data_IF_824420513808
#
_entry.id   IF_824420513808
#
_cell.length_a   1.000
_cell.length_b   1.000
_cell.length_c   1.000
_cell.angle_alpha   90.00
_cell.angle_beta   90.00
_cell.angle_gamma   90.00
#
_symmetry.space_group_name_H-M   'P 1'
#
loop_
_entity.id
_entity.type
_entity.pdbx_description
1 polymer ?
#
# COMPACT_ATOMS: atom_id res chain seq x y z
N UNK A 1 -48.79 53.91 -16.54
CA UNK A 1 -48.40 52.48 -17.18
C UNK A 1 -49.99 51.60 -17.21
N UNK A 2 -49.87 50.82 -18.07
CA UNK A 2 -51.16 50.20 -18.08
C UNK A 2 -51.19 48.78 -17.33
N UNK A 3 -52.67 48.62 -16.64
CA UNK A 3 -52.78 47.81 -15.72
C UNK A 3 -51.72 46.45 -15.79
N UNK A 4 -51.54 46.21 -16.98
CA UNK A 4 -50.65 45.02 -17.48
C UNK A 4 -49.54 45.01 -17.30
N UNK A 5 -48.59 45.82 -17.92
CA UNK A 5 -47.86 46.22 -17.12
C UNK A 5 -47.41 46.56 -15.73
N UNK A 6 -48.32 46.77 -15.02
CA UNK A 6 -47.86 47.23 -13.37
C UNK A 6 -47.85 45.70 -13.20
N UNK A 7 -48.95 45.17 -13.05
CA UNK A 7 -48.86 43.62 -12.94
C UNK A 7 -47.65 42.47 -13.35
N UNK A 8 -47.58 42.99 -14.37
CA UNK A 8 -45.59 42.26 -15.15
C UNK A 8 -44.92 42.62 -14.32
N UNK A 9 -44.69 43.88 -13.81
CA UNK A 9 -43.84 44.68 -13.07
C UNK A 9 -43.71 43.73 -11.57
N UNK A 10 -44.70 43.81 -11.48
CA UNK A 10 -44.67 43.06 -9.44
C UNK A 10 -44.63 41.67 -10.02
N UNK A 11 -45.20 40.87 -10.79
CA UNK A 11 -44.61 39.71 -11.20
C UNK A 11 -42.92 39.30 -11.28
N UNK A 12 -42.72 40.23 -11.62
CA UNK A 12 -41.52 40.18 -12.51
C UNK A 12 -40.24 40.16 -10.89
N UNK A 13 -41.10 41.29 -10.31
CA UNK A 13 -40.30 42.46 -8.97
C UNK A 13 -39.95 41.63 -8.11
N UNK A 14 -41.58 41.08 -7.76
CA UNK A 14 -41.83 40.46 -6.20
C UNK A 14 -41.87 39.02 -6.23
N UNK A 15 -42.77 38.22 -7.41
CA UNK A 15 -42.60 36.67 -7.61
C UNK A 15 -41.79 36.05 -8.03
N UNK A 16 -41.19 36.57 -8.90
CA UNK A 16 -39.74 35.79 -9.43
C UNK A 16 -38.67 35.64 -7.98
N UNK A 17 -38.18 36.86 -7.73
CA UNK A 17 -37.60 36.68 -6.36
C UNK A 17 -37.87 35.79 -5.61
N UNK A 18 -38.99 35.94 -5.08
CA UNK A 18 -39.39 35.07 -4.08
C UNK A 18 -39.73 33.67 -4.46
N UNK A 19 -39.72 33.57 -5.72
CA UNK A 19 -39.49 31.65 -6.28
C UNK A 19 -38.21 31.22 -6.51
N UNK A 20 -37.46 32.23 -6.52
CA UNK A 20 -36.00 32.21 -6.58
C UNK A 20 -35.35 31.88 -5.09
N UNK A 21 -35.80 32.53 -4.21
CA UNK A 21 -35.62 32.24 -2.58
C UNK A 21 -36.09 31.16 -2.37
N UNK A 22 -37.03 30.52 -2.47
CA UNK A 22 -37.66 29.48 -2.18
C UNK A 22 -37.42 28.55 -3.08
N UNK A 23 -36.80 28.57 -3.93
CA UNK A 23 -36.23 27.14 -4.57
C UNK A 23 -34.36 27.07 -3.90
N UNK A 24 -33.84 27.52 -3.80
CA UNK A 24 -32.88 28.39 -2.96
C UNK A 24 -32.76 27.76 -1.65
N UNK A 25 -34.02 28.35 -0.70
CA UNK A 25 -34.15 27.53 0.37
C UNK A 25 -33.83 25.76 0.64
N UNK A 26 -35.18 25.36 -0.49
CA UNK A 26 -35.52 23.93 -0.84
C UNK A 26 -34.43 23.11 -0.68
N UNK A 27 -33.43 23.78 -2.37
CA UNK A 27 -31.59 23.50 -2.25
C UNK A 27 -31.13 23.20 -1.31
N UNK A 28 -31.09 24.27 -0.29
CA UNK A 28 -30.00 24.15 1.10
C UNK A 28 -31.12 22.99 1.81
N UNK A 29 -31.97 23.29 2.42
CA UNK A 29 -32.51 21.82 2.99
C UNK A 29 -32.11 20.45 2.47
N UNK A 30 -32.52 20.29 1.18
CA UNK A 30 -31.82 19.02 0.82
C UNK A 30 -30.67 18.84 0.97
N UNK A 31 -29.71 19.36 0.84
CA UNK A 31 -28.17 19.37 1.21
C UNK A 31 -28.15 19.03 2.51
N UNK A 32 -28.23 20.17 3.67
CA UNK A 32 -28.42 19.81 4.84
C UNK A 32 -29.00 18.15 5.22
N UNK A 33 -30.42 18.00 4.33
CA UNK A 33 -30.57 16.61 4.65
C UNK A 33 -29.84 15.30 4.69
N UNK A 34 -29.11 15.50 3.89
CA UNK A 34 -28.32 14.36 2.47
C UNK A 34 -27.17 14.45 3.68
N UNK A 35 -26.68 15.57 3.42
CA UNK A 35 -25.36 15.96 4.56
C UNK A 35 -25.67 15.11 6.42
N UNK A 36 -26.49 15.48 6.30
CA UNK A 36 -27.00 15.08 8.25
C UNK A 36 -27.32 13.39 8.18
N UNK A 37 -27.62 12.77 7.11
CA UNK A 37 -28.30 11.51 6.94
C UNK A 37 -26.96 10.62 6.51
N UNK A 38 -25.86 11.13 5.69
CA UNK A 38 -24.99 10.83 5.72
C UNK A 38 -24.26 10.66 7.07
N UNK A 39 -23.31 11.63 7.89
CA UNK A 39 -22.96 11.56 9.23
C UNK A 39 -23.81 10.41 9.88
N UNK A 40 -25.14 10.24 9.83
CA UNK A 40 -26.11 9.90 11.08
C UNK A 40 -25.99 8.48 10.49
N UNK A 41 -25.42 7.91 9.10
CA UNK A 41 -25.01 6.89 8.80
C UNK A 41 -23.49 6.08 8.53
N UNK A 42 -22.80 6.85 8.74
CA UNK A 42 -21.11 7.59 9.29
C UNK A 42 -21.61 6.67 10.87
N UNK A 43 -21.95 7.20 11.17
CA UNK A 43 -21.64 7.03 12.78
C UNK A 43 -22.26 5.73 13.32
N UNK A 44 -23.30 5.05 12.35
CA UNK A 44 -23.74 3.86 12.45
C UNK A 44 -22.96 2.48 11.86
N UNK A 45 -21.64 3.13 11.05
CA UNK A 45 -21.22 2.37 10.45
C UNK A 45 -21.90 1.96 9.35
N UNK A 46 -22.64 2.45 8.88
CA UNK A 46 -23.41 1.94 7.47
C UNK A 46 -22.59 2.59 6.50
N UNK A 47 -21.35 2.47 6.20
CA UNK A 47 -20.41 3.71 5.55
C UNK A 47 -20.95 3.57 3.84
N UNK A 48 -21.25 2.31 3.19
CA UNK A 48 -21.62 2.71 1.74
C UNK A 48 -22.82 3.32 1.75
N UNK A 49 -23.49 3.07 2.53
CA UNK A 49 -24.81 4.23 2.40
C UNK A 49 -24.63 5.63 2.93
N UNK A 50 -23.50 6.08 3.97
CA UNK A 50 -23.17 7.35 4.14
C UNK A 50 -22.60 7.83 2.84
N UNK A 51 -21.68 7.27 1.95
CA UNK A 51 -21.15 7.55 0.89
C UNK A 51 -22.28 7.82 -0.34
N UNK A 52 -23.29 6.97 0.13
CA UNK A 52 -24.20 7.64 -1.20
C UNK A 52 -25.00 8.86 -1.10
N UNK A 53 -25.12 9.19 0.31
CA UNK A 53 -25.80 10.25 0.97
C UNK A 53 -24.89 11.77 0.58
N UNK A 54 -23.64 11.58 0.75
CA UNK A 54 -22.51 12.10 0.46
C UNK A 54 -22.45 12.14 -1.09
N UNK A 55 -22.66 11.48 -1.94
CA UNK A 55 -22.41 11.69 -2.90
C UNK A 55 -23.68 12.57 -3.78
N UNK A 56 -24.35 12.18 -2.98
CA UNK A 56 -26.05 13.18 -3.50
C UNK A 56 -26.11 14.63 -3.10
N UNK A 57 -25.31 14.70 -2.29
CA UNK A 57 -25.21 16.15 -0.93
C UNK A 57 -24.23 16.79 -2.78
N UNK A 58 -22.81 16.32 -2.74
CA UNK A 58 -21.99 16.48 -4.27
C UNK A 58 -22.28 17.12 -4.90
N UNK A 59 -23.37 16.55 -5.77
CA UNK A 59 -24.57 16.37 -7.05
C UNK A 59 -25.68 17.58 -6.97
N UNK A 60 -25.62 18.56 -5.97
CA UNK A 60 -26.10 19.78 -5.45
C UNK A 60 -24.94 20.39 -4.88
N UNK A 61 -23.98 20.97 -4.18
CA UNK A 61 -23.14 21.52 -3.10
C UNK A 61 -21.82 21.75 -4.54
N UNK A 62 -22.23 22.78 -4.86
CA UNK A 62 -21.33 24.10 -5.46
C UNK A 62 -20.68 24.63 -5.02
N UNK A 63 -20.71 25.04 -3.92
CA UNK A 63 -20.31 26.16 -2.77
C UNK A 63 -18.84 26.02 -1.97
N UNK A 64 -18.96 24.18 -1.66
CA UNK A 64 -18.21 23.46 -1.04
C UNK A 64 -18.56 22.27 -1.42
N UNK A 65 -17.41 22.18 -2.40
CA UNK A 65 -17.98 21.01 -3.09
C UNK A 65 -17.03 19.96 -2.54
N UNK A 66 -15.54 20.06 -2.03
CA UNK A 66 -14.59 19.62 -1.58
C UNK A 66 -15.46 18.56 -0.07
N UNK A 67 -16.23 19.22 0.53
CA UNK A 67 -16.73 19.12 1.75
C UNK A 67 -17.22 17.56 1.54
N UNK A 68 -17.80 17.38 0.05
CA UNK A 68 -18.79 16.23 -0.02
C UNK A 68 -18.46 14.96 -0.41
N UNK A 69 -17.19 15.41 -1.55
CA UNK A 69 -16.18 14.69 -2.06
C UNK A 69 -15.15 14.53 -1.01
N UNK A 70 -15.22 14.60 0.23
CA UNK A 70 -14.06 14.31 1.79
C UNK A 70 -14.56 13.47 2.49
N UNK A 71 -16.22 14.16 2.68
CA UNK A 71 -17.00 13.26 3.65
C UNK A 71 -17.49 11.63 2.75
N UNK A 72 -17.53 11.78 1.55
CA UNK A 72 -18.07 10.66 0.23
C UNK A 72 -16.48 9.50 1.15
N UNK A 73 -15.03 10.59 0.67
CA UNK A 73 -13.97 9.48 0.45
C UNK A 73 -13.90 9.08 1.97
N UNK A 74 -13.92 9.37 2.96
CA UNK A 74 -13.72 8.94 4.15
C UNK A 74 -14.72 7.83 4.50
N UNK A 75 -15.70 8.21 3.85
CA UNK A 75 -17.31 6.84 4.12
C UNK A 75 -16.39 5.86 3.40
N UNK A 76 -16.03 5.88 2.19
CA UNK A 76 -15.10 4.43 1.71
C UNK A 76 -13.92 4.13 1.96
N UNK A 77 -13.11 5.09 2.28
CA UNK A 77 -11.93 4.35 3.76
C UNK A 77 -12.35 3.87 4.14
N UNK A 78 -13.42 4.04 5.25
CA UNK A 78 -13.88 3.15 6.28
C UNK A 78 -14.48 1.69 5.99
N UNK A 79 -15.37 1.76 4.64
CA UNK A 79 -15.70 0.66 4.14
C UNK A 79 -14.59 -0.26 3.42
N UNK A 80 -13.50 0.09 3.39
CA UNK A 80 -12.28 -0.14 3.09
C UNK A 80 -11.98 -0.47 1.50
N UNK A 81 -12.58 0.25 0.76
CA UNK A 81 -12.97 0.64 -0.57
C UNK A 81 -11.94 1.65 -1.01
N UNK A 82 -10.40 1.84 -0.90
CA UNK A 82 -9.52 2.25 -0.55
C UNK A 82 -9.21 3.31 -1.84
N UNK A 83 -9.28 2.73 -2.80
CA UNK A 83 -9.02 3.30 -4.18
C UNK A 83 -9.86 4.21 -4.52
N UNK A 84 -11.48 3.81 -4.21
CA UNK A 84 -12.19 5.03 -4.27
C UNK A 84 -11.96 6.02 -3.82
N UNK A 85 -11.84 5.84 -2.25
CA UNK A 85 -11.16 7.01 -1.45
C UNK A 85 -10.75 7.95 -1.96
N UNK A 86 -9.19 7.02 -2.44
CA UNK A 86 -8.25 8.03 -2.60
C UNK A 86 -8.61 9.40 -4.33
N UNK A 87 -9.27 8.38 -4.98
CA UNK A 87 -10.12 9.46 -6.31
C UNK A 87 -10.99 10.85 -5.78
N UNK A 88 -11.41 10.54 -4.55
CA UNK A 88 -12.57 11.55 -4.01
C UNK A 88 -11.87 12.21 -3.16
N UNK A 89 -10.45 11.54 -2.28
CA UNK A 89 -9.82 13.32 -1.80
C UNK A 89 -9.07 13.53 -2.70
N UNK A 90 -8.61 13.21 -3.91
CA UNK A 90 -7.89 13.84 -5.08
C UNK A 90 -9.16 14.93 -5.64
N UNK A 91 -10.33 14.31 -6.05
CA UNK A 91 -11.75 15.51 -5.88
C UNK A 91 -11.68 16.46 -4.91
N UNK A 92 -11.62 16.17 -3.80
CA UNK A 92 -11.48 17.33 -2.54
C UNK A 92 -10.26 18.09 -2.74
N UNK A 93 -9.57 17.59 -2.60
CA UNK A 93 -8.10 18.49 -2.93
C UNK A 93 -7.93 19.40 -4.31
N UNK A 94 -8.94 19.37 -5.00
CA UNK A 94 -9.13 20.04 -6.10
C UNK A 94 -9.43 21.97 -5.79
N UNK A 95 -10.53 22.25 -5.05
CA UNK A 95 -11.13 23.25 -4.74
C UNK A 95 -11.08 23.33 -2.67
N UNK A 96 -10.32 22.29 -1.67
CA UNK A 96 -10.07 22.60 -0.48
C UNK A 96 -9.62 24.00 -0.25
N UNK A 97 -9.63 24.81 0.66
CA UNK A 97 -9.26 25.99 1.14
C UNK A 97 -7.65 25.57 1.94
N UNK A 98 -6.94 26.14 1.79
CA UNK A 98 -5.71 25.93 2.53
C UNK A 98 -5.61 25.91 3.52
N UNK A 99 -6.70 26.08 4.88
CA UNK A 99 -6.21 25.53 6.10
C UNK A 99 -6.91 24.05 6.23
N UNK A 100 -7.54 23.92 5.52
CA UNK A 100 -7.87 22.26 4.83
C UNK A 100 -7.13 21.49 4.57
N UNK A 101 -6.68 21.77 3.55
CA UNK A 101 -6.17 20.72 2.45
C UNK A 101 -4.99 19.87 3.11
N UNK A 102 -4.54 19.78 4.61
CA UNK A 102 -4.15 18.53 5.31
C UNK A 102 -4.82 17.99 6.17
N UNK A 103 -6.06 18.03 6.40
CA UNK A 103 -7.59 17.63 6.68
C UNK A 103 -7.53 16.40 5.58
N UNK A 104 -7.70 16.26 4.30
CA UNK A 104 -7.61 16.04 3.03
C UNK A 104 -6.59 14.96 2.96
N UNK A 105 -5.18 15.64 3.16
CA UNK A 105 -4.27 14.95 2.63
C UNK A 105 -3.69 13.45 3.89
N UNK A 106 -4.14 14.14 4.92
CA UNK A 106 -3.86 13.45 5.91
C UNK A 106 -4.57 11.96 5.86
N UNK A 107 -6.12 12.19 5.61
CA UNK A 107 -6.50 10.78 5.17
C UNK A 107 -6.20 10.22 4.08
N UNK A 108 -5.61 10.83 2.87
CA UNK A 108 -5.35 9.56 1.41
C UNK A 108 -3.75 9.47 2.02
N UNK A 109 -3.00 9.82 3.17
CA UNK A 109 -1.73 8.94 3.52
C UNK A 109 -2.02 7.96 4.17
N UNK A 110 -3.35 7.98 4.94
CA UNK A 110 -4.04 6.88 6.05
C UNK A 110 -4.59 5.77 5.38
N UNK A 111 -5.04 6.11 3.68
CA UNK A 111 -5.75 5.27 2.90
C UNK A 111 -4.48 4.28 1.95
N UNK A 112 -3.53 5.24 1.76
CA UNK A 112 -2.29 4.19 0.94
C UNK A 112 -1.79 3.45 1.82
N UNK A 113 -1.49 4.27 3.43
CA UNK A 113 -0.90 3.34 4.47
C UNK A 113 -1.92 2.39 4.40
N UNK A 114 -3.10 1.80 4.65
CA UNK A 114 -3.94 1.09 4.57
C UNK A 114 -3.58 0.07 3.48
N UNK A 115 -3.62 0.53 1.78
CA UNK A 115 -3.31 0.04 0.46
C UNK A 115 -1.94 -1.23 0.78
N UNK A 116 -0.78 -0.27 0.98
CA UNK A 116 0.28 -1.15 1.50
C UNK A 116 0.29 -1.73 2.61
N UNK A 117 -0.16 -1.46 3.63
CA UNK A 117 -0.31 -2.99 4.85
C UNK A 117 -1.17 -4.05 4.08
N UNK A 118 -2.23 -4.07 3.22
CA UNK A 118 -2.66 -4.87 2.58
C UNK A 118 -1.97 -5.79 1.46
N UNK A 119 -1.51 -5.21 0.83
CA UNK A 119 0.08 -5.24 0.14
C UNK A 119 1.04 -6.35 0.54
N UNK A 120 1.41 -5.59 1.67
CA UNK A 120 2.52 -6.78 2.48
C UNK A 120 2.27 -7.72 2.93
N UNK A 121 0.83 -7.54 3.05
CA UNK A 121 0.06 -9.07 3.51
C UNK A 121 -0.34 -9.90 2.98
N UNK A 122 -0.23 -9.51 1.45
CA UNK A 122 -0.61 -10.10 0.46
C UNK A 122 0.91 -10.84 -0.20
N UNK A 123 2.37 -10.03 0.37
CA UNK A 123 3.31 -10.77 0.04
C UNK A 123 3.75 -9.59 -1.22
N UNK A 124 3.33 -9.02 -1.53
CA UNK A 124 3.63 -7.59 -2.68
C UNK A 124 4.09 -6.53 -2.10
N UNK A 125 5.53 -7.13 -1.92
CA UNK A 125 6.60 -5.98 -1.03
C UNK A 125 6.93 -4.61 -1.64
N UNK A 126 6.84 -4.84 -3.43
CA UNK A 126 7.19 -3.58 -4.04
C UNK A 126 5.62 -2.52 -4.26
N UNK A 127 4.59 -3.44 -4.57
CA UNK A 127 3.22 -2.10 -3.91
C UNK A 127 3.37 -1.77 -2.57
N UNK A 128 3.64 -2.50 -1.79
CA UNK A 128 3.75 -2.52 -0.31
C UNK A 128 4.56 -0.59 -0.14
N UNK A 129 5.37 -0.74 -0.78
CA UNK A 129 6.21 0.00 -0.55
C UNK A 129 6.21 1.31 -1.37
N UNK A 130 5.38 1.04 -2.78
CA UNK A 130 4.81 2.24 -3.82
C UNK A 130 3.81 2.50 -3.13
N UNK A 131 2.94 2.01 -2.17
CA UNK A 131 1.86 2.82 -1.47
C UNK A 131 2.04 3.65 -0.34
N UNK A 132 3.09 2.95 0.46
CA UNK A 132 3.76 4.13 1.72
C UNK A 132 4.15 4.93 0.99
N UNK A 133 4.91 4.55 0.07
CA UNK A 133 6.16 6.11 -0.51
C UNK A 133 4.83 7.44 -1.08
N UNK A 134 4.16 6.97 -1.51
CA UNK A 134 2.46 7.73 -2.03
C UNK A 134 2.20 8.25 -0.92
N UNK A 135 2.01 7.67 -0.15
CA UNK A 135 1.22 8.24 1.24
C UNK A 135 1.80 9.59 2.16
N UNK A 136 3.80 9.15 2.15
CA UNK A 136 4.85 10.29 2.75
C UNK A 136 4.95 11.19 1.61
N UNK A 137 4.20 10.97 0.22
CA UNK A 137 4.68 11.92 -0.52
C UNK A 137 3.04 13.45 -0.73
N UNK A 138 2.28 12.27 -0.55
CA UNK A 138 0.37 13.05 -0.42
C UNK A 138 0.95 14.36 0.50
N UNK A 139 1.64 13.85 1.88
CA UNK A 139 1.72 14.80 2.77
C UNK A 139 2.83 15.78 3.02
N UNK A 140 3.86 15.34 2.18
CA UNK A 140 4.90 16.50 2.06
C UNK A 140 4.50 17.48 0.96
N UNK A 141 3.72 17.26 -0.18
CA UNK A 141 3.32 18.17 -0.81
C UNK A 141 2.50 19.47 -0.31
N UNK A 142 1.29 18.71 1.06
CA UNK A 142 1.02 20.28 1.37
C UNK A 142 1.88 21.05 2.45
N UNK A 143 2.96 19.89 3.14
CA UNK A 143 3.92 20.46 4.68
C UNK A 143 3.02 20.09 4.84
N UNK A 144 2.12 19.07 5.58
CA UNK A 144 1.50 18.91 6.72
C UNK A 144 2.28 18.46 7.97
N UNK A 145 3.52 17.48 7.89
CA UNK A 145 4.03 17.06 9.18
C UNK A 145 4.95 18.80 9.38
N UNK A 146 4.84 19.35 9.48
CA UNK A 146 5.25 20.93 9.64
C UNK A 146 4.47 21.77 10.31
N UNK A 147 3.04 21.76 9.52
CA UNK A 147 2.35 22.57 9.26
C UNK A 147 1.04 22.20 8.65
N UNK A 148 -0.11 21.49 9.55
CA UNK A 148 -1.40 21.43 9.46
C UNK A 148 -2.20 22.26 9.29
N UNK A 149 -2.44 23.76 9.47
CA UNK A 149 -3.02 24.65 9.90
C UNK A 149 -3.87 24.64 10.77
N UNK A 150 -4.62 23.75 11.07
CA UNK A 150 -5.93 23.56 12.28
C UNK A 150 -4.99 23.51 13.62
N UNK A 151 -3.84 23.77 13.67
CA UNK A 151 -3.19 23.72 15.20
C UNK A 151 -2.21 22.38 15.41
N UNK A 152 -1.39 22.73 16.73
CA UNK A 152 -0.25 22.00 17.00
C UNK A 152 -0.98 20.27 16.55
N UNK A 153 -2.35 20.26 17.42
CA UNK A 153 -2.82 18.60 17.21
C UNK A 153 -2.55 18.01 15.92
N UNK A 154 -3.18 18.62 14.97
CA UNK A 154 -3.05 18.13 13.50
C UNK A 154 -1.97 18.28 12.87
N UNK A 155 -1.19 18.77 13.22
CA UNK A 155 0.55 18.84 12.90
C UNK A 155 1.19 17.69 13.45
N UNK A 156 0.49 17.38 14.69
CA UNK A 156 1.45 16.40 15.64
C UNK A 156 0.79 14.75 14.93
N UNK A 157 -0.53 14.95 14.67
CA UNK A 157 -1.26 13.62 13.95
C UNK A 157 -0.37 13.58 12.62
N UNK A 158 -0.35 14.50 11.74
CA UNK A 158 0.15 13.98 10.46
C UNK A 158 1.77 13.72 10.73
N UNK A 159 2.77 14.29 11.21
CA UNK A 159 3.87 14.14 11.31
C UNK A 159 3.84 12.46 12.33
N UNK A 160 3.08 12.02 12.83
CA UNK A 160 2.89 10.21 13.13
C UNK A 160 2.80 9.65 12.37
N UNK A 161 1.72 10.10 11.02
CA UNK A 161 1.47 9.42 9.68
C UNK A 161 2.97 9.20 9.16
N UNK A 162 3.82 10.73 9.21
CA UNK A 162 4.97 10.46 7.80
C UNK A 162 5.83 9.33 8.74
N UNK A 163 5.97 9.54 10.38
CA UNK A 163 7.05 8.73 10.53
C UNK A 163 6.59 7.57 10.22
N UNK A 164 5.48 6.88 10.90
CA UNK A 164 5.01 5.58 10.94
C UNK A 164 5.37 4.74 9.00
N UNK A 165 5.18 5.93 8.32
CA UNK A 165 5.22 5.27 6.85
C UNK A 165 6.70 4.82 6.57
N UNK A 166 7.39 5.95 7.21
CA UNK A 166 8.98 5.77 7.00
C UNK A 166 9.55 4.56 7.58
N UNK A 167 9.12 4.52 8.75
CA UNK A 167 9.33 3.35 9.38
C UNK A 167 9.09 2.19 8.97
N UNK A 168 7.65 1.73 8.29
CA UNK A 168 7.34 0.80 7.01
C UNK A 168 8.27 0.74 5.54
N UNK A 169 8.41 1.79 5.36
CA UNK A 169 9.47 1.43 4.64
C UNK A 169 11.24 0.97 4.90
N UNK A 170 11.46 1.71 5.99
CA UNK A 170 12.70 1.04 6.25
C UNK A 170 12.52 -0.29 7.12
N UNK A 171 11.64 -0.99 7.34
CA UNK A 171 11.39 -2.23 7.60
C UNK A 171 11.26 -3.67 6.38
N UNK A 172 10.77 -2.57 5.91
CA UNK A 172 10.66 -3.48 4.38
C UNK A 172 11.84 -3.78 3.66
N UNK A 173 12.62 -3.01 3.88
CA UNK A 173 13.98 -2.78 2.85
C UNK A 173 15.34 -3.96 3.69
N UNK A 174 14.51 -3.38 5.14
CA UNK A 174 15.59 -4.36 5.72
C UNK A 174 15.26 -6.34 5.49
N UNK A 175 13.72 -6.52 5.44
CA UNK A 175 13.49 -7.73 5.14
C UNK A 175 13.92 -8.20 3.90
N UNK A 176 13.87 -7.57 2.54
CA UNK A 176 14.36 -7.74 1.86
C UNK A 176 15.79 -7.83 1.27
N UNK A 177 16.63 -7.55 2.30
CA UNK A 177 18.15 -7.40 2.22
C UNK A 177 18.12 -8.82 3.13
N UNK A 178 17.63 -9.08 4.14
CA UNK A 178 17.69 -10.45 4.52
C UNK A 178 17.53 -11.98 3.92
N UNK A 179 16.17 -11.80 3.29
CA UNK A 179 15.85 -12.36 2.12
C UNK A 179 17.01 -13.10 1.07
N UNK A 180 17.23 -11.59 0.36
CA UNK A 180 18.69 -11.54 -0.64
C UNK A 180 19.64 -12.41 0.63
N UNK A 181 20.20 -12.36 1.42
CA UNK A 181 20.84 -12.95 2.19
C UNK A 181 21.02 -14.66 2.06
N UNK A 182 19.86 -14.70 2.86
CA UNK A 182 19.19 -16.05 3.04
C UNK A 182 19.08 -16.95 1.73
N UNK A 183 18.76 -16.41 0.84
CA UNK A 183 19.14 -16.99 -1.14
C UNK A 183 20.48 -17.36 -0.98
N UNK A 184 21.46 -16.24 -0.72
CA UNK A 184 22.95 -16.56 -1.26
C UNK A 184 23.66 -17.39 -0.62
N UNK A 185 22.93 -17.81 1.25
CA UNK A 185 23.84 -18.52 2.10
C UNK A 185 23.36 -20.19 1.46
N UNK A 186 21.93 -20.14 1.48
CA UNK A 186 21.85 -21.55 1.05
C UNK A 186 22.10 -21.88 -0.66
N UNK A 187 22.49 -20.78 -1.33
CA UNK A 187 23.02 -21.21 -2.89
C UNK A 187 24.61 -21.69 -2.39
N UNK A 188 25.13 -20.87 -1.36
CA UNK A 188 26.51 -21.54 -1.39
C UNK A 188 26.52 -23.12 -0.38
N UNK A 189 25.91 -23.08 0.25
CA UNK A 189 25.71 -24.39 0.87
C UNK A 189 25.35 -25.65 0.00
N UNK A 190 24.28 -25.52 -1.07
CA UNK A 190 24.13 -26.34 -1.59
C UNK A 190 25.30 -26.44 -2.84
N UNK A 191 26.38 -25.54 -3.03
CA UNK A 191 27.56 -25.60 -3.73
C UNK A 191 28.35 -26.24 -3.34
N UNK A 192 28.74 -26.09 -1.72
CA UNK A 192 29.71 -26.58 -0.65
C UNK A 192 29.14 -28.38 -0.45
N UNK A 193 27.89 -28.53 -0.35
CA UNK A 193 27.79 -29.87 -0.35
C UNK A 193 27.90 -30.73 -1.68
N UNK A 194 27.86 -30.19 -2.66
CA UNK A 194 28.35 -30.83 -4.02
C UNK A 194 29.73 -30.94 -4.51
N UNK A 195 30.25 -30.01 -3.46
CA UNK A 195 31.76 -30.73 -3.43
C UNK A 195 32.43 -31.57 -2.91
N UNK A 196 31.96 -31.03 -1.86
CA UNK A 196 32.34 -32.08 -0.43
C UNK A 196 31.65 -33.42 -1.15
N UNK A 197 30.51 -34.01 -1.89
CA UNK A 197 30.18 -34.86 -2.54
C UNK A 197 31.17 -34.91 -3.61
N UNK A 198 31.57 -34.56 -4.28
CA UNK A 198 32.62 -35.20 -5.35
C UNK A 198 33.71 -35.28 -4.71
N UNK A 199 34.34 -34.81 -3.74
CA UNK A 199 35.52 -34.69 -2.97
C UNK A 199 35.06 -36.35 -2.48
N UNK A 200 34.21 -36.42 -1.94
CA UNK A 200 34.39 -37.71 -1.15
C UNK A 200 34.36 -39.51 -2.32
N UNK A 201 33.79 -38.84 -3.61
CA UNK A 201 33.65 -39.75 -4.46
C UNK A 201 34.69 -39.91 -5.28
N UNK A 202 35.81 -38.59 -5.30
CA UNK A 202 36.96 -38.57 -6.01
C UNK A 202 38.02 -39.24 -4.66
N UNK A 203 37.67 -39.73 -3.45
CA UNK A 203 38.89 -40.17 -2.39
C UNK A 203 38.38 -41.89 -2.35
N UNK A 204 37.01 -41.80 -2.73
CA UNK A 204 37.04 -43.57 -2.84
C UNK A 204 36.98 -44.36 -4.55
N UNK A 205 37.20 -43.64 -5.37
CA UNK A 205 38.01 -44.02 -5.96
C UNK A 205 39.26 -44.02 -6.31
N UNK A 206 39.71 -42.81 -5.35
CA UNK A 206 41.65 -43.16 -5.39
C UNK A 206 41.70 -44.52 -4.77
N UNK A 207 41.03 -44.77 -3.25
CA UNK A 207 41.08 -45.96 -2.53
C UNK A 207 41.16 -47.61 -3.08
N UNK A 208 40.15 -47.11 -3.85
CA UNK A 208 39.96 -48.31 -4.82
C UNK A 208 41.25 -48.52 -6.04
N UNK A 209 41.57 -47.48 -6.69
CA UNK A 209 43.14 -47.65 -6.97
C UNK A 209 44.08 -48.28 -6.50
N UNK A 210 44.22 -47.64 -5.28
CA UNK A 210 45.23 -47.92 -4.50
C UNK A 210 45.25 -49.39 -4.36
N UNK A 211 44.06 -49.70 -3.58
CA UNK A 211 43.95 -51.18 -3.33
C UNK A 211 44.20 -51.92 -4.45
N UNK A 212 43.60 -51.77 -5.75
CA UNK A 212 43.91 -52.77 -6.64
C UNK A 212 45.38 -52.73 -7.32
N UNK A 213 46.08 -51.74 -6.97
CA UNK A 213 47.48 -51.66 -7.43
C UNK A 213 47.93 -52.45 -6.25
N UNK A 214 47.78 -51.98 -4.84
CA UNK A 214 48.67 -53.32 -3.66
C UNK A 214 48.33 -54.90 -4.44
N UNK A 215 47.35 -55.18 -4.92
CA UNK A 215 46.51 -56.60 -5.10
C UNK A 215 47.69 -56.76 -6.25
N UNK A 216 47.48 -56.30 -7.35
CA UNK A 216 48.52 -56.50 -8.48
C UNK A 216 49.99 -56.40 -8.01
N UNK A 217 50.58 -55.62 -7.13
CA UNK A 217 51.97 -55.98 -6.51
C UNK A 217 52.18 -57.39 -6.06
N UNK A 218 51.43 -57.37 -4.85
CA UNK A 218 51.55 -58.87 -3.93
C UNK A 218 50.94 -60.12 -5.42
N UNK A 219 50.08 -60.28 -6.37
CA UNK A 219 50.13 -61.13 -7.26
C UNK A 219 51.42 -61.02 -7.87
N UNK A 220 52.15 -60.26 -8.10
CA UNK A 220 53.38 -60.17 -8.77
C UNK A 220 54.50 -60.41 -8.21
N UNK A 221 54.52 -60.17 -6.74
CA UNK A 221 55.18 -60.89 -5.88
C UNK A 221 55.08 -62.35 -5.41
N UNK A 222 53.96 -62.86 -5.45
CA UNK A 222 53.66 -64.83 -5.18
C UNK A 222 54.13 -65.39 -6.05
N UNK A 223 53.41 -64.71 -7.69
CA UNK A 223 53.79 -65.47 -9.12
C UNK A 223 55.82 -65.74 -9.17
N UNK A 224 56.32 -64.36 -8.67
CA UNK A 224 57.88 -64.44 -8.78
C UNK A 224 58.31 -65.12 -7.45
N UNK A 225 57.52 -65.63 -5.99
CA UNK A 225 57.82 -66.12 -5.65
C UNK A 225 57.66 -67.85 -5.76
N UNK A 226 56.38 -68.30 -6.55
CA UNK A 226 56.10 -69.73 -6.90
C UNK A 226 56.95 -70.19 -7.91
N UNK A 227 57.53 -69.18 -8.69
CA UNK A 227 58.50 -69.43 -9.85
C UNK A 227 60.28 -69.79 -9.00
N UNK A 228 60.49 -69.20 -8.21
CA UNK A 228 61.08 -69.05 -7.19
C UNK A 228 61.42 -70.48 -6.43
N UNK A 229 60.44 -71.05 -6.07
CA UNK A 229 60.39 -72.47 -5.80
C UNK A 229 60.38 -73.50 -6.24
N UNK A 230 59.78 -73.15 -7.59
CA UNK A 230 60.04 -74.18 -8.72
C UNK A 230 61.32 -74.69 -8.85
N UNK A 231 62.46 -73.92 -8.51
CA UNK A 231 63.36 -73.77 -9.14
C UNK A 231 64.57 -74.55 -8.31
N UNK A 232 64.06 -75.31 -7.48
CA UNK A 232 64.88 -75.79 -6.32
C UNK A 232 64.08 -77.57 -5.98
N UNK A 233 63.11 -77.91 -6.42
CA UNK A 233 62.68 -79.20 -6.62
C UNK A 233 63.03 -80.04 -7.55
N UNK A 234 63.89 -80.90 -7.56
CA UNK A 234 64.70 -82.25 -8.32
C UNK A 234 64.17 -83.18 -8.15
#
# INVERSE_FOLDING_TARGET
>A
MTRERLRLTLVLVGFVPALVAVAFAAKVLLMLSHDREGRDRFDAAEYVAAADEFSANGSVNWFESWIAAFDEGAARHADGDLESALEQYETALEDVPVTEECTVRINAALAHETLGDQAAEGEDADEATAQWQAGIDVLAEGGCPSDSGRGQEQTEEAEAVDQRLREKLQQQQQQQQQDQQDQQDQQQDEQDQQEQRERERKERELEERNDDGLEQQQEHEDDNRERDYSQYQW
#
